data_IF_961338803223
#
_entry.id   IF_961338803223
#
_cell.length_a   1.000
_cell.length_b   1.000
_cell.length_c   1.000
_cell.angle_alpha   90.00
_cell.angle_beta   90.00
_cell.angle_gamma   90.00
#
_symmetry.space_group_name_H-M   'P 1'
#
loop_
_entity.id
_entity.type
_entity.pdbx_description
1 polymer ?
#
# COMPACT_ATOMS: atom_id res chain seq x y z
N UNK A 1 8.70 -11.83 29.69
CA UNK A 1 8.67 -11.02 29.99
C UNK A 1 9.23 -9.88 29.45
N UNK A 2 10.21 -9.69 28.37
CA UNK A 2 10.88 -8.76 27.38
C UNK A 2 10.42 -8.63 25.81
N UNK A 3 9.89 -9.97 25.74
CA UNK A 3 9.66 -10.24 24.26
C UNK A 3 8.40 -9.32 23.45
N UNK A 4 7.39 -8.51 24.81
CA UNK A 4 6.26 -8.01 24.04
C UNK A 4 6.33 -6.48 24.48
N UNK A 5 7.88 -6.18 25.05
CA UNK A 5 7.92 -5.04 25.55
C UNK A 5 8.04 -4.02 24.27
N UNK A 6 8.38 -4.44 23.01
CA UNK A 6 8.41 -3.57 21.72
C UNK A 6 7.17 -3.10 20.95
N UNK A 7 5.80 -4.28 21.34
CA UNK A 7 4.48 -3.65 21.22
C UNK A 7 3.89 -2.35 22.19
N UNK A 8 4.77 -2.04 23.30
CA UNK A 8 4.25 -0.73 24.05
C UNK A 8 5.06 0.39 23.58
N UNK A 9 6.44 0.05 22.78
CA UNK A 9 7.03 0.93 22.91
C UNK A 9 7.13 1.52 21.15
N UNK A 10 6.96 0.45 20.15
CA UNK A 10 7.05 1.20 18.80
C UNK A 10 5.66 1.81 18.30
N UNK A 11 4.18 1.63 19.72
CA UNK A 11 3.60 2.96 19.12
C UNK A 11 4.07 4.08 19.51
N UNK A 12 5.15 4.42 20.28
CA UNK A 12 5.64 6.07 20.59
C UNK A 12 6.75 6.08 19.07
N UNK A 13 7.02 5.49 18.56
CA UNK A 13 7.86 5.64 17.48
C UNK A 13 7.60 6.07 16.30
N UNK A 14 6.14 6.37 16.07
CA UNK A 14 5.21 6.39 15.44
C UNK A 14 5.07 7.83 15.22
N UNK A 15 4.81 8.45 16.36
CA UNK A 15 4.22 9.68 16.84
C UNK A 15 5.06 10.42 16.30
N UNK A 16 6.79 10.70 16.13
CA UNK A 16 7.47 11.30 15.27
C UNK A 16 7.22 11.51 13.91
N UNK A 17 6.72 10.09 13.25
CA UNK A 17 6.79 10.31 12.01
C UNK A 17 5.16 10.91 11.70
N UNK A 18 4.18 10.21 12.17
CA UNK A 18 2.48 10.79 12.23
C UNK A 18 3.07 12.35 11.96
N UNK A 19 3.43 13.11 13.25
CA UNK A 19 4.12 14.32 13.24
C UNK A 19 4.62 15.32 12.32
N UNK A 20 5.68 14.14 11.86
CA UNK A 20 6.12 14.86 10.74
C UNK A 20 5.15 14.94 9.28
N UNK A 21 4.25 13.96 9.07
CA UNK A 21 4.14 14.41 7.77
C UNK A 21 3.10 14.86 8.15
N UNK A 22 2.14 15.39 9.44
CA UNK A 22 1.01 16.33 9.80
C UNK A 22 1.40 17.37 9.11
N UNK A 23 2.86 17.99 9.35
CA UNK A 23 3.61 19.32 9.24
C UNK A 23 3.76 19.31 7.70
N UNK A 24 4.51 18.25 7.30
CA UNK A 24 4.69 18.28 5.73
C UNK A 24 3.20 18.32 4.94
N UNK A 25 1.97 17.82 5.34
CA UNK A 25 0.85 18.26 4.61
C UNK A 25 0.20 19.09 5.01
N UNK A 26 0.45 19.65 5.99
CA UNK A 26 -0.09 21.29 6.42
C UNK A 26 0.82 21.96 5.42
N UNK A 27 1.91 21.98 5.54
CA UNK A 27 2.71 23.60 4.66
C UNK A 27 2.22 23.00 3.49
N UNK A 28 2.44 21.62 2.99
CA UNK A 28 2.15 21.78 1.36
C UNK A 28 0.90 22.32 0.48
N UNK A 29 -0.32 21.95 1.62
CA UNK A 29 -1.37 22.39 1.15
C UNK A 29 -1.50 24.41 1.36
N UNK A 30 -0.54 24.87 2.14
CA UNK A 30 -0.37 26.14 1.93
C UNK A 30 0.65 26.64 0.79
N UNK A 31 1.41 26.09 0.31
CA UNK A 31 2.01 26.29 -0.92
C UNK A 31 1.77 26.38 -2.41
N UNK A 32 0.51 25.53 -1.66
CA UNK A 32 -0.44 25.48 -3.36
C UNK A 32 -0.92 27.00 -3.68
N UNK A 33 -0.92 27.44 -4.82
CA UNK A 33 -0.52 29.22 -5.45
C UNK A 33 -2.31 28.90 -5.06
N UNK A 34 -3.27 29.93 -4.42
CA UNK A 34 -4.62 30.24 -4.54
C UNK A 34 -5.07 30.44 -2.99
N UNK A 35 -5.67 31.01 -2.93
CA UNK A 35 -6.46 31.42 -1.73
C UNK A 35 -7.61 30.39 -1.30
N UNK A 36 -7.38 29.29 -0.30
CA UNK A 36 -8.11 28.39 0.03
C UNK A 36 -9.88 28.95 0.31
N UNK A 37 -9.93 30.75 1.19
CA UNK A 37 -11.27 31.22 0.83
C UNK A 37 -11.87 31.00 -0.02
N UNK A 38 -11.19 31.52 -1.15
CA UNK A 38 -11.65 31.94 -3.34
C UNK A 38 -12.01 30.38 -3.63
N UNK A 39 -11.35 29.73 -3.05
CA UNK A 39 -11.95 28.75 -3.52
C UNK A 39 -12.94 27.69 -3.33
N UNK A 40 -13.18 27.55 -1.41
CA UNK A 40 -14.01 27.51 -0.74
C UNK A 40 -15.52 28.22 -1.86
N UNK A 41 -15.46 29.66 -2.18
CA UNK A 41 -16.73 30.48 -2.33
C UNK A 41 -16.80 30.43 -4.31
N UNK A 42 -15.49 30.09 -5.14
CA UNK A 42 -15.60 29.75 -6.23
C UNK A 42 -15.90 31.58 -6.65
N UNK A 43 -17.01 31.45 -8.00
CA UNK A 43 -18.11 32.51 -8.55
C UNK A 43 -18.37 33.43 -7.24
N UNK A 44 -18.68 33.10 -6.17
CA UNK A 44 -19.62 33.61 -5.01
C UNK A 44 -18.54 34.68 -4.39
N UNK A 45 -17.48 34.82 -4.41
CA UNK A 45 -16.06 35.14 -3.73
C UNK A 45 -16.58 37.13 -3.22
N UNK A 46 -17.45 36.81 -2.91
CA UNK A 46 -17.39 38.89 -2.38
C UNK A 46 -16.56 38.72 -1.38
N UNK A 47 -16.03 40.11 -1.52
CA UNK A 47 -14.90 40.43 0.11
C UNK A 47 -15.82 40.09 1.43
N UNK A 48 -16.90 40.15 1.85
CA UNK A 48 -17.88 40.20 2.71
C UNK A 48 -17.63 38.82 3.17
N UNK A 49 -17.77 38.03 2.44
CA UNK A 49 -18.02 36.27 2.05
C UNK A 49 -16.42 35.44 2.28
N UNK A 50 -15.74 36.06 1.43
CA UNK A 50 -14.25 36.28 2.05
C UNK A 50 -13.65 36.25 3.21
N UNK A 51 -13.84 37.49 4.06
CA UNK A 51 -13.98 37.89 5.27
C UNK A 51 -14.03 36.63 6.23
N UNK A 52 -15.47 36.21 5.60
CA UNK A 52 -16.62 35.76 7.42
C UNK A 52 -15.79 34.28 6.72
N UNK A 53 -15.55 33.66 5.64
CA UNK A 53 -14.52 32.36 5.62
C UNK A 53 -13.40 32.43 6.47
N UNK A 54 -12.49 33.36 6.13
CA UNK A 54 -11.75 33.24 6.62
C UNK A 54 -11.07 33.40 8.60
N UNK A 55 -12.29 33.67 8.70
CA UNK A 55 -12.59 33.59 9.80
C UNK A 55 -13.13 33.02 10.65
N UNK A 56 -14.15 32.16 9.64
CA UNK A 56 -14.54 30.27 10.63
C UNK A 56 -13.73 29.49 10.55
N UNK A 57 -12.99 29.08 9.51
CA UNK A 57 -11.49 28.71 9.06
C UNK A 57 -10.15 29.08 9.87
N UNK A 58 -10.70 30.09 10.37
CA UNK A 58 -9.01 30.80 10.92
C UNK A 58 -7.77 31.05 10.10
N UNK A 59 -8.32 31.19 8.57
CA UNK A 59 -7.27 31.72 7.84
C UNK A 59 -6.07 32.69 7.85
N UNK A 60 -7.12 33.61 8.47
CA UNK A 60 -6.46 35.12 9.12
C UNK A 60 -5.67 35.03 10.34
N UNK A 61 -5.48 33.76 10.94
CA UNK A 61 -4.74 33.57 11.90
C UNK A 61 -3.00 33.21 12.04
N UNK A 62 -1.95 33.35 12.80
CA UNK A 62 -0.81 32.90 12.41
C UNK A 62 -0.73 31.41 12.28
N UNK A 63 -0.16 31.62 11.10
CA UNK A 63 0.36 30.03 10.58
C UNK A 63 0.58 28.98 12.02
N UNK A 64 1.22 29.26 12.90
CA UNK A 64 1.67 28.20 14.41
C UNK A 64 -0.18 27.95 14.79
N UNK A 65 -0.59 29.09 15.32
CA UNK A 65 -2.18 28.67 15.28
C UNK A 65 -3.09 27.84 14.34
N UNK A 66 -3.00 28.18 13.26
CA UNK A 66 -3.32 27.37 12.37
C UNK A 66 -3.33 26.07 12.64
N UNK A 67 -2.18 25.18 12.50
CA UNK A 67 -1.69 23.99 13.03
C UNK A 67 -1.97 23.45 13.88
N UNK A 68 -2.22 24.35 15.33
CA UNK A 68 -2.28 23.44 16.41
C UNK A 68 -4.50 23.48 16.23
N UNK A 69 -4.56 24.21 15.60
CA UNK A 69 -6.09 23.70 15.10
C UNK A 69 -6.42 22.54 14.58
N UNK A 70 -5.37 22.72 13.38
CA UNK A 70 -5.52 21.64 12.60
C UNK A 70 -5.45 19.68 13.49
N UNK A 71 -3.99 20.55 14.10
CA UNK A 71 -4.18 18.71 15.39
C UNK A 71 -4.97 18.93 16.14
N UNK A 72 -6.02 20.05 16.60
CA UNK A 72 -6.92 19.84 17.22
C UNK A 72 -8.24 19.11 16.60
N UNK A 73 -8.30 19.50 15.24
CA UNK A 73 -9.43 18.93 14.62
C UNK A 73 -9.07 17.65 14.27
N UNK A 74 -8.18 17.40 13.96
CA UNK A 74 -7.67 15.51 13.71
C UNK A 74 -7.35 14.87 14.74
N UNK A 75 -7.41 15.27 16.58
CA UNK A 75 -7.44 14.88 17.16
C UNK A 75 -9.18 13.93 17.25
N UNK A 76 -9.88 15.08 17.24
CA UNK A 76 -11.13 14.44 17.19
C UNK A 76 -11.58 14.21 16.03
N UNK A 77 -11.21 13.91 15.06
CA UNK A 77 -11.36 13.05 14.17
C UNK A 77 -12.32 14.10 12.65
N UNK A 78 -12.23 15.61 13.01
CA UNK A 78 -12.67 15.78 12.16
C UNK A 78 -11.36 16.64 11.26
N UNK A 79 -11.62 16.26 9.93
CA UNK A 79 -10.76 16.74 8.86
C UNK A 79 -11.03 17.55 8.07
N UNK A 80 -12.54 18.34 8.36
CA UNK A 80 -12.76 19.67 7.32
C UNK A 80 -13.87 19.28 6.42
N UNK A 81 -14.19 19.58 5.79
CA UNK A 81 -15.27 19.10 4.30
C UNK A 81 -14.57 19.34 3.01
N UNK A 82 -14.93 18.66 2.43
CA UNK A 82 -14.74 18.47 1.12
C UNK A 82 -14.84 19.94 0.05
N UNK A 83 -14.23 20.53 -0.41
CA UNK A 83 -14.55 21.68 -1.44
C UNK A 83 -15.67 21.46 -2.42
N UNK A 84 -15.25 20.12 -2.94
CA UNK A 84 -15.66 19.50 -4.46
C UNK A 84 -16.95 18.77 -3.94
N UNK A 85 -16.77 18.01 -3.41
CA UNK A 85 -18.20 16.85 -2.67
C UNK A 85 -18.74 17.43 -2.12
N UNK A 86 -18.73 18.46 -0.80
CA UNK A 86 -19.39 19.53 -0.19
C UNK A 86 -20.07 18.37 1.37
N UNK A 87 -19.14 17.41 1.25
CA UNK A 87 -19.50 16.65 2.53
C UNK A 87 -18.18 16.12 3.35
N UNK A 88 -18.30 15.80 3.85
CA UNK A 88 -16.97 15.76 5.46
C UNK A 88 -15.78 14.73 5.10
N UNK A 89 -14.87 15.21 4.92
CA UNK A 89 -13.67 14.60 4.37
C UNK A 89 -13.58 13.32 5.03
N UNK A 90 -13.56 12.93 6.26
CA UNK A 90 -13.32 11.84 6.29
C UNK A 90 -14.82 10.56 6.28
N UNK A 91 -16.07 11.02 6.29
CA UNK A 91 -16.69 10.34 5.23
C UNK A 91 -16.63 9.81 3.85
N UNK A 92 -16.03 10.96 3.15
CA UNK A 92 -15.74 10.61 1.79
C UNK A 92 -14.26 9.63 2.35
N UNK A 93 -13.45 10.03 2.48
CA UNK A 93 -12.58 8.31 2.79
C UNK A 93 -13.46 7.11 3.13
N UNK A 94 -14.27 6.95 3.67
CA UNK A 94 -14.72 6.06 4.93
C UNK A 94 -15.50 5.12 3.15
N UNK A 95 -15.97 5.96 2.36
CA UNK A 95 -16.53 5.38 0.67
C UNK A 95 -15.99 4.88 -0.17
N UNK A 96 -14.11 5.26 0.48
CA UNK A 96 -13.11 4.99 -0.59
C UNK A 96 -11.90 4.37 -0.13
N UNK A 97 -12.42 4.20 0.98
CA UNK A 97 -11.26 2.92 1.28
C UNK A 97 -11.25 1.17 1.02
N UNK A 98 -12.30 0.85 1.10
CA UNK A 98 -12.59 -0.40 0.89
C UNK A 98 -12.02 -0.65 -0.24
N UNK A 99 -12.31 -0.13 -1.51
CA UNK A 99 -11.88 -0.63 -3.31
C UNK A 99 -10.38 -0.87 -2.90
N UNK A 100 -9.60 0.27 -1.86
CA UNK A 100 -8.48 0.76 -2.07
C UNK A 100 -7.13 -0.80 -0.78
N UNK A 101 -8.37 -1.11 0.26
CA UNK A 101 -7.72 -2.41 0.85
C UNK A 101 -8.05 -3.78 0.16
N UNK A 102 -9.03 -3.57 -0.58
CA UNK A 102 -9.44 -4.89 -1.59
C UNK A 102 -8.24 -5.25 -2.63
N UNK A 103 -7.70 -3.88 -3.13
CA UNK A 103 -7.15 -4.10 -4.31
C UNK A 103 -5.47 -4.69 -3.54
N UNK A 104 -5.13 -3.68 -2.67
CA UNK A 104 -4.13 -4.29 -1.72
C UNK A 104 -4.30 -5.45 -1.14
N UNK A 105 -5.18 -6.07 -0.80
CA UNK A 105 -5.09 -7.38 -0.09
C UNK A 105 -5.25 -8.28 -1.26
N UNK A 106 -6.12 -8.19 -2.55
CA UNK A 106 -5.75 -8.63 -3.49
C UNK A 106 -4.52 -9.22 -4.16
N UNK A 107 -3.40 -8.07 -4.05
CA UNK A 107 -2.59 -8.56 -4.97
C UNK A 107 -1.31 -8.63 -4.17
N UNK A 108 -1.68 -8.82 -2.38
CA UNK A 108 -0.74 -9.18 -1.81
C UNK A 108 -0.58 -10.98 -1.86
N UNK A 109 -1.70 -11.05 -1.86
CA UNK A 109 -2.67 -12.99 -1.90
C UNK A 109 -1.74 -13.11 -3.48
N UNK A 110 -1.88 -12.75 -4.59
CA UNK A 110 -1.83 -13.45 -6.11
C UNK A 110 0.00 -12.70 -5.78
N UNK A 111 0.32 -11.98 -5.08
CA UNK A 111 1.82 -12.09 -5.52
C UNK A 111 2.50 -13.24 -4.79
N UNK A 112 2.29 -13.35 -3.49
CA UNK A 112 2.74 -14.52 -2.92
C UNK A 112 1.86 -15.80 -3.53
N UNK A 113 1.36 -16.14 -4.23
CA UNK A 113 0.56 -17.51 -4.60
C UNK A 113 1.62 -17.60 -5.90
N UNK A 114 2.36 -16.50 -6.97
CA UNK A 114 3.15 -16.46 -8.00
C UNK A 114 4.45 -16.65 -7.18
N UNK A 115 4.48 -16.03 -6.51
CA UNK A 115 6.36 -15.73 -6.19
C UNK A 115 6.78 -17.17 -5.39
N UNK A 116 5.86 -17.78 -4.29
CA UNK A 116 6.02 -19.39 -3.73
C UNK A 116 6.67 -20.02 -4.90
N UNK A 117 5.75 -20.36 -5.76
CA UNK A 117 6.03 -21.82 -6.06
C UNK A 117 7.34 -21.10 -7.09
N UNK A 118 7.36 -19.66 -7.55
CA UNK A 118 8.42 -19.60 -8.66
C UNK A 118 9.43 -19.99 -7.99
N UNK A 119 9.84 -18.90 -7.15
CA UNK A 119 11.17 -19.46 -5.98
C UNK A 119 11.44 -20.59 -5.71
N UNK A 120 10.32 -21.70 -5.20
CA UNK A 120 10.84 -23.41 -5.12
C UNK A 120 11.56 -23.77 -6.00
N UNK A 121 10.43 -23.49 -7.19
CA UNK A 121 11.14 -24.26 -8.26
C UNK A 121 12.46 -23.52 -8.96
N UNK A 122 12.94 -22.63 -8.26
CA UNK A 122 13.87 -21.82 -8.94
C UNK A 122 15.21 -22.38 -7.82
N UNK A 123 15.12 -22.01 -6.80
CA UNK A 123 15.78 -22.69 -5.33
C UNK A 123 16.02 -23.99 -5.29
N UNK A 124 15.28 -25.24 -6.14
CA UNK A 124 15.30 -26.74 -5.90
C UNK A 124 15.99 -26.39 -7.33
N UNK A 125 15.89 -26.20 -8.07
CA UNK A 125 16.79 -26.22 -9.56
C UNK A 125 18.22 -25.20 -9.42
N UNK A 126 18.76 -24.78 -8.48
CA UNK A 126 19.44 -23.80 -8.56
C UNK A 126 20.83 -23.80 -9.59
N UNK A 127 20.82 -23.01 -10.42
CA UNK A 127 21.82 -22.93 -11.40
C UNK A 127 21.58 -23.74 -12.74
N UNK A 128 20.55 -24.64 -12.81
CA UNK A 128 19.83 -25.22 -13.83
C UNK A 128 19.04 -24.23 -14.44
N UNK A 129 18.52 -25.05 -15.91
CA UNK A 129 17.47 -24.82 -16.96
C UNK A 129 15.82 -23.60 -16.18
N UNK A 130 15.37 -24.24 -15.60
CA UNK A 130 13.88 -23.77 -14.37
C UNK A 130 14.12 -22.54 -13.78
N UNK A 131 15.35 -22.81 -13.20
CA UNK A 131 16.24 -21.31 -12.43
C UNK A 131 16.46 -20.05 -13.35
N UNK A 132 17.34 -20.45 -14.62
CA UNK A 132 17.43 -19.21 -15.69
C UNK A 132 16.22 -18.93 -15.85
N UNK A 133 15.34 -19.65 -16.24
CA UNK A 133 13.80 -19.35 -16.71
C UNK A 133 13.03 -18.13 -15.49
N UNK A 134 13.29 -18.69 -14.88
CA UNK A 134 12.35 -18.05 -13.35
C UNK A 134 13.26 -16.76 -13.30
N UNK A 135 14.27 -16.66 -13.34
CA UNK A 135 15.36 -15.33 -13.26
C UNK A 135 14.87 -14.49 -14.38
N UNK A 136 14.92 -15.13 -15.71
CA UNK A 136 14.58 -13.97 -16.82
C UNK A 136 13.21 -13.52 -16.85
N UNK A 137 12.34 -13.86 -16.27
CA UNK A 137 10.82 -13.93 -16.14
C UNK A 137 10.83 -12.96 -15.21
N UNK A 138 11.35 -13.26 -13.99
CA UNK A 138 11.33 -12.03 -13.03
C UNK A 138 11.67 -10.92 -13.13
N UNK A 139 12.80 -10.97 -14.40
CA UNK A 139 13.92 -9.63 -14.53
C UNK A 139 12.68 -8.89 -15.68
N UNK A 140 12.19 -9.55 -16.32
CA UNK A 140 11.03 -8.67 -17.38
C UNK A 140 9.76 -8.02 -16.63
N UNK A 141 9.46 -8.81 -15.28
CA UNK A 141 8.59 -8.32 -14.16
C UNK A 141 8.74 -6.56 -13.66
N UNK A 142 9.93 -6.51 -13.71
CA UNK A 142 10.45 -5.76 -12.90
C UNK A 142 10.25 -4.52 -14.20
N UNK A 143 10.98 -4.92 -15.27
CA UNK A 143 10.92 -3.47 -16.84
C UNK A 143 10.14 -3.03 -16.64
N UNK A 144 8.66 -3.31 -16.67
CA UNK A 144 7.53 -2.98 -16.88
C UNK A 144 6.58 -1.72 -16.49
N UNK A 145 6.79 -0.45 -16.16
CA UNK A 145 5.87 0.25 -15.56
C UNK A 145 4.12 -0.36 -15.34
N UNK A 146 3.63 -0.36 -14.32
CA UNK A 146 2.33 -0.93 -13.81
C UNK A 146 1.47 -0.25 -14.24
N UNK A 147 1.13 0.98 -15.06
CA UNK A 147 0.41 1.87 -15.91
C UNK A 147 0.58 1.02 -17.55
N UNK A 148 1.42 0.48 -17.75
CA UNK A 148 1.25 -0.30 -19.07
C UNK A 148 1.13 -1.18 -19.01
N UNK A 149 1.76 -2.42 -18.36
CA UNK A 149 0.74 -3.35 -17.90
C UNK A 149 -0.17 -3.88 -18.04
N UNK A 150 -0.77 -3.09 -17.11
CA UNK A 150 -2.34 -2.80 -16.50
C UNK A 150 -3.17 -2.26 -17.90
N UNK A 151 -2.51 -1.92 -18.89
CA UNK A 151 -3.47 -1.08 -20.08
C UNK A 151 -3.09 -2.54 -21.03
N UNK A 152 -2.30 -3.23 -21.17
CA UNK A 152 -2.22 -4.53 -22.05
C UNK A 152 -3.06 -5.55 -21.15
N UNK A 153 -3.18 -5.58 -20.61
CA UNK A 153 -4.24 -6.47 -19.29
C UNK A 153 -5.57 -6.57 -19.78
N UNK A 154 -5.87 -5.07 -19.80
CA UNK A 154 -7.08 -4.84 -20.70
C UNK A 154 -6.99 -5.13 -21.82
N UNK A 155 -6.24 -4.49 -22.60
CA UNK A 155 -6.59 -4.65 -23.98
C UNK A 155 -6.52 -6.36 -24.17
N UNK A 156 -6.05 -6.62 -23.86
CA UNK A 156 -5.98 -8.56 -23.95
C UNK A 156 -7.51 -9.19 -23.62
N UNK A 157 -7.26 -9.30 -21.64
CA UNK A 157 -8.49 -9.75 -20.90
C UNK A 157 -10.16 -9.35 -21.38
N UNK A 158 -10.37 -7.66 -21.34
CA UNK A 158 -11.44 -7.13 -21.78
C UNK A 158 -11.55 -6.49 -22.72
N UNK A 159 -10.59 -6.02 -23.72
CA UNK A 159 -11.36 -5.98 -24.95
C UNK A 159 -11.05 -7.02 -26.17
N UNK A 160 -10.28 -7.71 -26.25
CA UNK A 160 -10.39 -8.49 -27.50
C UNK A 160 -10.30 -10.39 -27.18
N UNK A 161 -10.44 -10.58 -25.23
CA UNK A 161 -11.35 -11.43 -25.00
C UNK A 161 -12.65 -11.49 -24.02
N UNK A 162 -12.86 -10.16 -23.83
CA UNK A 162 -14.29 -9.82 -23.73
C UNK A 162 -14.55 -10.62 -21.76
N UNK A 163 -13.30 -11.12 -21.32
CA UNK A 163 -13.44 -12.48 -20.27
C UNK A 163 -13.99 -11.02 -18.80
N UNK A 164 -13.13 -10.41 -18.60
CA UNK A 164 -13.58 -9.20 -17.31
C UNK A 164 -13.51 -8.04 -17.74
N UNK A 165 -14.07 -7.23 -16.89
CA UNK A 165 -14.70 -6.40 -17.16
C UNK A 165 -13.03 -4.60 -17.41
N UNK A 166 -13.60 -4.06 -17.60
CA UNK A 166 -12.62 -3.38 -18.21
C UNK A 166 -12.31 -1.71 -16.94
N UNK A 167 -12.98 -1.39 -16.20
CA UNK A 167 -12.93 -0.82 -15.15
C UNK A 167 -14.16 -0.74 -14.55
N UNK A 168 -13.74 0.22 -13.35
CA UNK A 168 -15.07 0.13 -12.11
C UNK A 168 -14.46 -0.58 -10.89
N UNK A 169 -15.99 -1.09 -9.97
CA UNK A 169 -15.61 -1.97 -8.86
C UNK A 169 -16.48 -2.94 -8.72
N UNK A 170 -17.56 -2.72 -9.58
CA UNK A 170 -19.29 -3.38 -9.22
C UNK A 170 -20.28 -3.33 -8.18
N UNK A 171 -20.84 -3.71 -7.83
CA UNK A 171 -21.91 -3.76 -6.77
C UNK A 171 -22.04 -5.15 -5.98
N UNK A 172 -21.97 -6.13 -6.81
CA UNK A 172 -22.03 -7.39 -5.81
C UNK A 172 -20.85 -7.57 -5.47
N UNK A 173 -20.88 -9.18 -4.43
CA UNK A 173 -19.35 -9.62 -4.30
C UNK A 173 -19.00 -10.40 -5.49
N UNK A 174 -19.57 -10.70 -6.49
CA UNK A 174 -19.13 -11.24 -7.71
C UNK A 174 -18.31 -10.36 -8.55
N UNK A 175 -19.27 -9.52 -8.83
CA UNK A 175 -18.49 -8.10 -9.97
C UNK A 175 -17.54 -7.34 -9.25
N UNK A 176 -17.36 -7.47 -7.71
CA UNK A 176 -16.12 -6.68 -7.36
C UNK A 176 -14.98 -7.54 -7.44
N UNK A 177 -15.15 -8.95 -7.08
CA UNK A 177 -13.93 -9.98 -7.26
C UNK A 177 -13.71 -9.92 -8.70
N UNK A 178 -14.42 -9.56 -9.79
CA UNK A 178 -14.17 -9.71 -11.03
C UNK A 178 -13.42 -8.55 -11.67
N UNK A 179 -13.79 -7.43 -11.30
CA UNK A 179 -13.63 -6.04 -11.21
C UNK A 179 -12.01 -5.84 -10.90
N UNK A 180 -11.71 -6.75 -9.75
CA UNK A 180 -10.07 -6.68 -8.91
C UNK A 180 -9.09 -7.21 -9.49
N UNK A 181 -9.64 -8.24 -10.41
CA UNK A 181 -8.97 -9.21 -11.45
C UNK A 181 -7.56 -8.78 -11.66
N UNK A 182 -8.11 -7.74 -12.80
CA UNK A 182 -7.09 -7.56 -13.63
C UNK A 182 -5.88 -6.04 -12.90
N UNK A 183 -6.44 -5.56 -11.80
CA UNK A 183 -5.52 -4.43 -11.12
C UNK A 183 -4.73 -5.30 -10.27
N UNK A 184 -5.13 -6.38 -9.54
CA UNK A 184 -4.40 -6.90 -8.68
C UNK A 184 -3.69 -7.32 -9.35
N UNK A 185 -3.84 -8.52 -10.74
CA UNK A 185 -2.77 -9.64 -11.39
C UNK A 185 -1.63 -7.95 -11.22
N UNK A 186 -2.05 -6.97 -12.51
CA UNK A 186 -1.24 -5.66 -12.36
C UNK A 186 -0.04 -5.63 -11.37
N UNK A 187 -0.41 -5.56 -10.17
CA UNK A 187 0.15 -5.03 -9.10
C UNK A 187 0.90 -6.19 -8.47
N UNK A 188 0.45 -7.22 -8.47
CA UNK A 188 0.51 -8.93 -7.64
C UNK A 188 2.09 -9.38 -8.85
N UNK A 189 2.05 -9.16 -10.47
CA UNK A 189 3.23 -9.60 -11.35
C UNK A 189 4.54 -8.59 -10.81
N UNK A 190 4.20 -7.06 -10.60
CA UNK A 190 5.63 -6.31 -10.54
C UNK A 190 6.27 -6.71 -8.80
N UNK A 191 5.54 -7.22 -7.90
CA UNK A 191 6.11 -7.57 -6.58
C UNK A 191 5.84 -8.75 -6.72
N UNK A 192 5.44 -9.86 -6.90
CA UNK A 192 5.77 -11.11 -7.23
C UNK A 192 7.04 -11.48 -7.64
N UNK A 193 7.75 -10.44 -8.30
CA UNK A 193 8.89 -10.80 -8.92
C UNK A 193 10.27 -10.22 -8.10
N UNK A 194 9.97 -9.30 -6.96
CA UNK A 194 10.89 -8.97 -6.32
C UNK A 194 10.67 -10.00 -4.97
N UNK A 195 9.62 -10.44 -4.30
CA UNK A 195 9.02 -11.37 -3.62
C UNK A 195 10.09 -12.50 -4.16
N UNK A 196 9.75 -13.15 -5.08
CA UNK A 196 10.66 -14.12 -5.91
C UNK A 196 12.15 -14.56 -5.86
N UNK A 197 12.31 -13.32 -5.81
CA UNK A 197 14.15 -12.86 -6.26
C UNK A 197 14.68 -12.96 -4.69
N UNK A 198 13.87 -12.71 -3.71
CA UNK A 198 14.10 -12.40 -2.02
C UNK A 198 14.06 -13.83 -1.87
N UNK A 199 12.85 -14.29 -2.11
CA UNK A 199 12.91 -15.93 -1.29
C UNK A 199 13.42 -17.36 -2.34
N UNK A 200 13.98 -16.91 -3.09
CA UNK A 200 14.61 -17.86 -4.19
C UNK A 200 15.97 -17.53 -3.17
N UNK A 201 16.30 -16.28 -3.03
CA UNK A 201 18.00 -16.74 -1.80
C UNK A 201 17.98 -17.00 -0.82
N UNK A 202 17.02 -16.74 0.08
CA UNK A 202 16.72 -17.16 1.09
C UNK A 202 16.52 -19.19 1.22
N UNK A 203 15.86 -19.45 0.47
CA UNK A 203 15.56 -21.28 0.45
C UNK A 203 17.05 -21.46 -0.57
N UNK A 204 17.87 -21.00 -0.81
CA UNK A 204 18.95 -21.54 -1.09
C UNK A 204 20.19 -21.74 -0.44
N UNK A 205 20.16 -20.39 0.37
CA UNK A 205 20.57 -20.29 1.96
C UNK A 205 20.28 -21.49 2.48
N UNK A 206 18.96 -21.34 2.89
CA UNK A 206 17.97 -22.47 3.72
C UNK A 206 18.55 -23.86 3.84
N UNK A 207 18.64 -24.26 2.11
CA UNK A 207 18.36 -25.54 1.53
C UNK A 207 20.20 -26.20 1.82
N UNK A 208 21.37 -25.09 2.32
CA UNK A 208 22.43 -25.50 3.15
C UNK A 208 23.13 -25.26 4.09
N UNK A 209 22.04 -25.47 5.02
CA UNK A 209 22.16 -25.06 6.64
C UNK A 209 22.41 -26.07 7.13
N UNK A 210 22.62 -26.14 8.05
CA UNK A 210 23.15 -27.37 9.07
C UNK A 210 21.60 -27.97 9.78
N UNK A 211 20.63 -26.84 9.59
CA UNK A 211 19.40 -27.98 10.07
C UNK A 211 18.70 -28.60 8.80
N UNK A 212 18.90 -28.05 7.61
CA UNK A 212 19.09 -29.31 6.59
C UNK A 212 19.73 -30.35 6.23
N UNK A 213 20.75 -30.12 6.61
CA UNK A 213 21.83 -31.53 6.41
C UNK A 213 21.44 -32.39 7.54
N UNK A 214 21.38 -31.65 8.77
CA UNK A 214 20.69 -32.40 9.83
C UNK A 214 19.39 -33.53 9.77
N UNK A 215 18.91 -32.55 9.05
CA UNK A 215 17.08 -32.96 8.66
C UNK A 215 17.40 -34.55 7.36
N UNK A 216 18.49 -34.09 6.59
CA UNK A 216 19.03 -35.43 5.97
C UNK A 216 19.45 -36.13 6.10
N UNK A 217 20.77 -36.24 7.19
CA UNK A 217 21.02 -37.43 7.79
C UNK A 217 20.26 -38.36 8.83
N UNK A 218 19.07 -37.57 9.28
CA UNK A 218 18.26 -38.61 9.93
C UNK A 218 16.77 -38.98 9.01
N UNK A 219 17.66 -39.44 7.61
CA UNK A 219 16.80 -39.67 6.47
C UNK A 219 15.32 -39.19 6.32
N UNK A 220 15.10 -37.94 6.16
CA UNK A 220 13.82 -37.48 6.23
C UNK A 220 14.10 -37.35 3.95
N UNK A 221 12.49 -37.27 3.96
CA UNK A 221 12.36 -37.11 2.26
C UNK A 221 12.68 -35.50 1.90
N UNK A 222 13.34 -35.51 1.08
CA UNK A 222 13.53 -34.25 0.27
C UNK A 222 12.61 -32.81 0.42
N UNK A 223 11.10 -33.94 -0.06
CA UNK A 223 10.27 -33.01 -0.16
C UNK A 223 9.68 -32.22 1.40
N UNK A 224 9.89 -33.26 2.54
CA UNK A 224 9.78 -32.88 3.83
C UNK A 224 10.60 -31.97 4.20
N UNK A 225 11.75 -32.29 4.27
CA UNK A 225 12.88 -30.98 4.76
C UNK A 225 12.48 -29.78 3.70
N UNK A 226 11.97 -29.37 2.58
CA UNK A 226 11.96 -28.60 1.92
C UNK A 226 10.50 -27.65 2.99
N UNK A 227 9.51 -28.31 2.57
CA UNK A 227 8.27 -28.02 3.28
C UNK A 227 8.59 -27.63 4.50
N UNK A 228 8.91 -27.97 5.29
CA UNK A 228 8.87 -27.95 6.92
C UNK A 228 10.19 -27.30 7.50
N UNK A 229 11.45 -27.06 7.00
CA UNK A 229 12.36 -26.68 7.16
C UNK A 229 12.76 -25.50 6.63
N UNK A 230 13.39 -25.99 4.86
CA UNK A 230 13.40 -25.02 4.25
C UNK A 230 12.57 -23.70 4.04
N UNK A 231 11.53 -23.89 4.03
CA UNK A 231 10.32 -22.86 3.10
C UNK A 231 10.20 -21.76 4.66
N UNK A 232 10.18 -22.35 5.78
CA UNK A 232 9.36 -21.96 7.14
C UNK A 232 10.94 -20.73 7.11
N UNK A 233 12.10 -21.80 7.21
CA UNK A 233 13.34 -20.07 7.66
C UNK A 233 13.48 -19.31 6.77
N UNK A 234 12.95 -19.42 5.19
CA UNK A 234 13.07 -18.34 4.22
C UNK A 234 11.91 -17.54 3.94
N UNK A 235 10.84 -17.52 4.74
CA UNK A 235 9.91 -16.70 5.61
C UNK A 235 10.24 -15.17 6.01
N UNK A 236 11.13 -15.54 6.66
CA UNK A 236 11.28 -14.52 7.56
C UNK A 236 11.94 -13.22 6.89
N UNK A 237 12.61 -13.07 6.27
CA UNK A 237 13.35 -12.18 5.30
C UNK A 237 12.30 -12.11 4.43
N UNK A 238 11.44 -12.68 3.98
CA UNK A 238 10.73 -12.02 2.75
C UNK A 238 9.47 -11.39 3.76
N UNK A 239 9.11 -11.54 4.72
CA UNK A 239 7.73 -10.98 5.73
C UNK A 239 8.28 -9.82 5.23
N UNK A 240 10.00 -9.51 5.79
CA UNK A 240 9.61 -7.96 6.03
C UNK A 240 9.93 -7.30 4.89
N UNK A 241 10.49 -7.57 3.40
CA UNK A 241 10.47 -7.21 2.44
C UNK A 241 8.84 -6.98 1.79
N UNK A 242 8.15 -7.78 2.39
CA UNK A 242 6.68 -7.69 2.04
C UNK A 242 5.92 -6.42 2.49
N UNK A 243 6.42 -6.47 3.87
CA UNK A 243 5.84 -5.28 4.70
C UNK A 243 5.94 -3.65 3.84
N UNK A 244 7.37 -3.94 3.62
CA UNK A 244 7.82 -2.81 3.35
C UNK A 244 7.33 -2.66 2.09
N UNK A 245 7.24 -3.46 1.23
CA UNK A 245 6.48 -3.19 -0.46
C UNK A 245 4.81 -2.63 -0.24
N UNK A 246 4.13 -3.65 1.00
CA UNK A 246 2.80 -3.19 0.87
C UNK A 246 2.90 -1.52 1.64
N UNK A 247 3.47 -0.96 2.16
CA UNK A 247 4.08 0.40 2.54
C UNK A 247 3.93 1.17 1.14
N UNK A 248 4.76 0.74 0.80
CA UNK A 248 5.13 1.32 -1.13
C UNK A 248 3.94 1.09 -1.90
N UNK A 249 2.70 0.17 -1.67
CA UNK A 249 1.76 -0.46 -2.43
C UNK A 249 0.60 0.40 -2.23
N UNK A 250 0.34 0.99 -1.06
CA UNK A 250 -0.40 2.03 -0.31
C UNK A 250 -0.26 3.62 -1.25
N UNK A 251 0.92 4.01 -1.69
CA UNK A 251 1.25 4.76 -2.26
C UNK A 251 1.23 4.95 -4.46
N UNK A 252 1.12 3.44 -4.22
CA UNK A 252 1.75 3.02 -5.78
C UNK A 252 0.33 2.24 -6.51
N UNK A 253 -0.66 2.54 -5.76
CA UNK A 253 -2.01 1.69 -6.26
C UNK A 253 -2.77 3.08 -6.56
N UNK A 254 -2.48 4.22 -6.38
CA UNK A 254 -2.89 5.49 -7.36
C UNK A 254 -2.91 5.34 -8.90
N UNK A 255 -2.00 5.31 -9.09
CA UNK A 255 -1.68 4.08 -10.66
C UNK A 255 -2.68 3.50 -11.49
N UNK A 256 -2.35 2.42 -10.59
CA UNK A 256 -3.75 1.00 -11.09
C UNK A 256 -5.31 1.63 -10.73
N UNK A 257 -5.45 2.45 -9.73
CA UNK A 257 -6.87 2.67 -9.28
C UNK A 257 -7.06 4.02 -10.53
N UNK A 258 -6.42 4.82 -10.60
CA UNK A 258 -6.78 5.65 -12.12
C UNK A 258 -6.74 4.69 -13.41
N UNK A 259 -5.94 3.88 -13.89
CA UNK A 259 -6.15 3.20 -14.64
C UNK A 259 -7.43 2.20 -15.39
N UNK A 260 -7.68 1.64 -14.18
CA UNK A 260 -9.23 0.83 -13.84
C UNK A 260 -10.48 1.77 -13.85
N UNK A 261 -10.24 2.62 -12.98
CA UNK A 261 -11.22 3.64 -12.44
C UNK A 261 -11.75 3.22 -11.61
N UNK A 262 -10.75 2.36 -10.51
CA UNK A 262 -11.31 1.86 -9.26
C UNK A 262 -11.68 2.98 -8.42
N UNK A 263 -13.03 3.26 -7.48
CA UNK A 263 -12.93 4.46 -6.66
C UNK A 263 -12.62 4.15 -5.58
N UNK A 264 -10.93 4.37 -5.84
CA UNK A 264 -10.39 4.43 -4.01
C UNK A 264 -9.80 5.60 -3.48
N UNK A 265 -8.85 5.40 -3.09
CA UNK A 265 -8.15 6.64 -1.92
C UNK A 265 -7.31 7.13 -2.70
N UNK A 266 -6.54 6.78 -3.63
CA UNK A 266 -5.76 6.99 -4.55
C UNK A 266 -6.29 7.66 -5.55
N UNK A 267 -7.55 7.31 -6.17
CA UNK A 267 -8.26 8.02 -7.51
C UNK A 267 -8.37 9.02 -6.82
N UNK A 268 -9.59 9.47 -5.50
CA UNK A 268 -9.59 10.42 -4.93
C UNK A 268 -8.75 11.33 -4.59
N UNK A 269 -7.77 11.02 -3.88
CA UNK A 269 -6.18 11.69 -4.17
C UNK A 269 -6.20 12.73 -5.31
N UNK A 270 -5.76 11.90 -6.27
CA UNK A 270 -5.17 12.70 -7.62
C UNK A 270 -6.58 13.75 -8.05
N UNK A 271 -7.85 13.72 -8.03
CA UNK A 271 -8.67 14.28 -8.21
C UNK A 271 -8.93 15.15 -7.58
N UNK A 272 -8.55 15.25 -5.96
CA UNK A 272 -8.59 16.70 -5.28
C UNK A 272 -7.15 17.29 -5.51
N UNK A 273 -6.02 16.55 -5.85
CA UNK A 273 -4.79 17.40 -6.57
C UNK A 273 -5.70 18.66 -7.52
N UNK A 274 -5.64 18.06 -8.36
CA UNK A 274 -6.60 18.57 -9.65
C UNK A 274 -7.36 19.32 -9.23
N UNK A 275 -8.48 19.21 -8.42
CA UNK A 275 -9.72 20.72 -8.47
C UNK A 275 -9.16 21.14 -6.84
N UNK A 276 -7.98 21.08 -6.35
CA UNK A 276 -7.48 21.53 -5.23
C UNK A 276 -8.47 21.76 -3.98
N UNK A 277 -8.47 20.55 -3.83
CA UNK A 277 -9.29 19.93 -2.39
C UNK A 277 -8.72 19.76 -1.42
N UNK A 278 -7.98 20.62 -1.03
CA UNK A 278 -7.01 20.38 -0.01
C UNK A 278 -7.51 19.77 0.97
N UNK A 279 -8.03 20.17 1.56
CA UNK A 279 -8.97 19.05 3.07
C UNK A 279 -8.88 17.82 2.27
N UNK A 280 -9.33 17.37 1.19
CA UNK A 280 -9.34 15.47 0.98
C UNK A 280 -7.73 15.31 0.79
N UNK A 281 -6.69 16.07 0.38
CA UNK A 281 -5.59 15.73 -0.06
C UNK A 281 -5.19 15.49 1.48
N UNK A 282 -5.30 16.70 2.56
CA UNK A 282 -4.77 16.66 3.41
C UNK A 282 -5.22 15.45 4.55
N UNK A 283 -6.36 15.18 4.43
CA UNK A 283 -7.17 13.93 4.89
C UNK A 283 -6.48 12.18 4.55
N UNK A 284 -6.67 12.21 2.80
CA UNK A 284 -5.94 11.26 2.59
C UNK A 284 -4.49 10.55 2.92
N UNK A 285 -3.69 11.90 2.41
CA UNK A 285 -2.36 11.79 2.57
C UNK A 285 -2.32 11.55 4.43
N UNK A 286 -2.94 11.96 5.48
CA UNK A 286 -2.63 11.27 6.65
C UNK A 286 -3.02 9.82 7.02
N UNK A 287 -4.48 9.38 6.21
CA UNK A 287 -4.54 8.26 6.19
C UNK A 287 -3.57 7.16 5.72
N UNK A 288 -3.42 7.64 4.54
CA UNK A 288 -2.08 6.99 3.97
C UNK A 288 -0.71 6.53 4.92
N UNK A 289 -0.43 8.03 5.49
CA UNK A 289 0.33 7.76 6.59
C UNK A 289 0.32 6.55 7.84
N UNK A 290 -1.04 6.95 8.48
CA UNK A 290 -1.28 6.15 9.35
C UNK A 290 -1.10 4.62 8.83
N UNK A 291 -1.79 4.20 7.98
CA UNK A 291 -1.94 2.76 6.98
C UNK A 291 -0.57 2.38 6.66
N UNK A 292 0.34 3.08 6.39
CA UNK A 292 1.63 2.69 6.17
C UNK A 292 2.63 2.05 7.29
N UNK A 293 2.17 3.19 8.97
CA UNK A 293 2.64 3.28 9.87
C UNK A 293 2.24 1.58 10.81
N UNK A 294 0.51 1.20 10.76
CA UNK A 294 -0.08 0.42 10.76
C UNK A 294 0.64 -0.95 10.29
N UNK A 295 0.67 -0.81 9.06
CA UNK A 295 1.10 -2.32 8.37
C UNK A 295 2.70 -2.51 8.65
N UNK A 296 3.54 -1.83 8.96
CA UNK A 296 5.09 -1.90 9.27
C UNK A 296 4.90 -2.43 10.84
N UNK A 297 3.74 -2.00 11.78
CA UNK A 297 3.44 -2.60 12.87
C UNK A 297 3.33 -3.78 12.95
N UNK A 298 2.04 -4.21 12.05
CA UNK A 298 1.99 -5.76 11.95
C UNK A 298 2.74 -6.78 11.51
N UNK A 299 3.93 -5.47 10.58
CA UNK A 299 4.84 -6.90 10.11
C UNK A 299 5.69 -7.18 10.81
N UNK A 300 6.09 -6.16 12.19
CA UNK A 300 6.93 -6.62 12.94
C UNK A 300 6.21 -7.72 13.72
N UNK A 301 5.01 -7.43 14.19
CA UNK A 301 4.18 -8.31 15.17
C UNK A 301 4.18 -9.76 14.60
N UNK A 302 3.96 -9.89 13.36
CA UNK A 302 4.53 -10.94 12.37
C UNK A 302 5.37 -11.83 12.31
N UNK A 303 7.15 -10.87 12.30
CA UNK A 303 8.38 -11.15 12.33
C UNK A 303 8.47 -11.77 13.40
N UNK A 304 8.25 -11.13 14.67
CA UNK A 304 8.36 -11.80 16.45
C UNK A 304 7.45 -12.94 16.43
N UNK A 305 6.61 -13.50 15.61
CA UNK A 305 5.69 -14.31 15.88
C UNK A 305 6.34 -15.78 14.87
N UNK A 306 6.60 -15.62 13.60
CA UNK A 306 7.33 -16.47 12.87
C UNK A 306 8.72 -16.53 13.64
N UNK A 307 9.51 -15.72 13.92
CA UNK A 307 10.98 -16.10 14.41
C UNK A 307 11.52 -15.56 15.83
N UNK A 308 11.37 -16.16 17.03
CA UNK A 308 11.23 -15.81 17.83
C UNK A 308 12.93 -15.49 18.48
N UNK A 309 13.93 -15.47 17.93
CA UNK A 309 15.45 -15.12 18.07
C UNK A 309 15.68 -13.87 17.65
N UNK A 310 14.54 -12.86 16.58
CA UNK A 310 14.55 -11.58 16.46
C UNK A 310 14.45 -10.80 17.70
N UNK A 311 15.21 -9.96 17.96
CA UNK A 311 15.30 -8.88 18.87
C UNK A 311 14.60 -7.37 18.24
N UNK A 312 13.58 -7.00 17.94
CA UNK A 312 13.19 -5.40 17.95
C UNK A 312 13.40 -4.89 18.99
#
# INVERSE_FOLDING_TARGET
MHRYKFVLTRPLQFLPVIFGISVITFILVRLIPGDPARNILGTRATPEALANIRAQYGLDQPMWLQYVYFLKNLANGEMGKSILYKIDVLKLIATRIEPTLALVAASVILSVLIAVPMAAIAARNAGRAPDHVVRIVSTFGIGFPPFWLGLMLIILFSVELGLLPVSGYGATLGEKLAHLVLPSLTVALSLSTVLTRSLRAAMIEALRSDVATAARARGMPEAIVFWRHVLPNSLVPTINLLAVNIGWLIGGTVVVESVFALPGMGQLLVRAIFSRDYMVVQGVAMVFACATVLINFIADIVTVAVDPRVKL
#
